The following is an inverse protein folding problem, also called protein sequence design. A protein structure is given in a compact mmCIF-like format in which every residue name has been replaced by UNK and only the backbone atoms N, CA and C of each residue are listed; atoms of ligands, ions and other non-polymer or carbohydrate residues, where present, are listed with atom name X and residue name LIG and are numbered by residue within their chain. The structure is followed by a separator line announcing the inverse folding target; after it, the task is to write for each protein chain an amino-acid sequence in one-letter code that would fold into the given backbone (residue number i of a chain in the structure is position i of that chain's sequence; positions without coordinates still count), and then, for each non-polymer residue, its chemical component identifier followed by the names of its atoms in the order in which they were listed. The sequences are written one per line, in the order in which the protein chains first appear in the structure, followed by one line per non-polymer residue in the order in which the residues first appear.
data_IF_430616038162
#
_entry.id   IF_430616038162
#
_cell.length_a   1.000
_cell.length_b   1.000
_cell.length_c   1.000
_cell.angle_alpha   90.00
_cell.angle_beta   90.00
_cell.angle_gamma   90.00
#
_symmetry.space_group_name_H-M   'P 1'
#
loop_
_entity.id
_entity.type
_entity.pdbx_description
1 polymer ?
#
# COMPACT_ATOMS: atom_id res chain seq x y z
N UNK A 1 15.44 10.31 23.36
CA UNK A 1 15.64 11.92 23.41
C UNK A 1 16.15 12.11 21.72
N UNK A 2 15.96 13.56 21.25
CA UNK A 2 16.08 13.65 20.21
C UNK A 2 17.37 13.37 19.34
N UNK A 3 18.20 14.07 20.25
CA UNK A 3 19.75 14.15 19.87
C UNK A 3 20.28 13.00 19.80
N UNK A 4 19.72 11.74 19.95
CA UNK A 4 20.02 10.61 19.92
C UNK A 4 19.26 9.85 19.09
N UNK A 5 18.14 9.93 18.87
CA UNK A 5 17.42 9.30 17.97
C UNK A 5 18.20 8.57 16.95
N UNK A 6 17.89 7.05 16.49
CA UNK A 6 17.35 6.19 15.88
C UNK A 6 17.65 6.96 14.52
N UNK A 7 18.41 7.09 13.24
CA UNK A 7 17.51 7.53 12.79
C UNK A 7 16.19 6.48 11.96
N UNK A 8 15.24 7.21 11.66
CA UNK A 8 14.16 6.52 11.47
C UNK A 8 14.22 5.83 10.15
N UNK A 9 14.03 4.67 9.99
CA UNK A 9 13.76 3.75 8.81
C UNK A 9 12.90 4.28 7.70
N UNK A 10 13.54 4.35 6.18
CA UNK A 10 12.92 4.85 5.07
C UNK A 10 11.42 4.67 5.10
N UNK A 11 10.87 5.33 4.54
CA UNK A 11 8.79 5.33 4.13
C UNK A 11 9.34 3.83 3.34
N UNK A 12 8.48 2.87 3.28
CA UNK A 12 7.99 1.33 2.62
C UNK A 12 6.91 2.24 1.55
N UNK A 13 7.04 0.96 0.27
CA UNK A 13 6.14 1.12 -0.34
C UNK A 13 5.77 0.06 -0.99
N UNK A 14 4.83 -0.34 -0.97
CA UNK A 14 4.36 -1.56 -1.97
C UNK A 14 3.74 -1.46 -2.88
N UNK A 15 3.88 -2.41 -3.68
CA UNK A 15 3.57 -2.60 -5.35
C UNK A 15 1.85 -3.63 -5.46
N UNK A 16 1.18 -3.74 -5.26
CA UNK A 16 0.43 -5.20 -5.09
C UNK A 16 0.16 -5.01 -6.54
N UNK A 17 0.34 -5.85 -7.55
CA UNK A 17 -0.04 -6.48 -8.80
C UNK A 17 -1.20 -7.60 -8.94
N UNK A 18 -0.74 -8.60 -7.54
CA UNK A 18 -1.34 -9.82 -7.74
C UNK A 18 -2.84 -9.93 -6.07
N UNK A 19 -3.36 -10.47 -6.29
CA UNK A 19 -4.69 -10.89 -4.73
C UNK A 19 -3.99 -11.07 -4.10
N UNK A 20 -4.71 -11.30 -2.79
CA UNK A 20 -4.14 -11.91 -2.02
C UNK A 20 -4.04 -13.56 -2.11
N UNK A 21 -4.69 -14.12 -2.75
CA UNK A 21 -4.36 -15.48 -2.70
C UNK A 21 -3.05 -16.05 -3.53
N UNK A 22 -2.25 -15.11 -3.95
CA UNK A 22 -1.07 -14.94 -4.85
C UNK A 22 0.68 -15.71 -3.63
N UNK A 23 1.37 -16.50 -4.26
CA UNK A 23 2.47 -16.97 -3.38
C UNK A 23 3.10 -15.74 -2.48
N UNK A 24 3.03 -16.02 -1.44
CA UNK A 24 3.96 -14.54 -0.66
C UNK A 24 3.39 -13.54 -0.30
N UNK A 25 2.09 -13.77 -0.57
CA UNK A 25 1.05 -12.31 -0.44
C UNK A 25 1.27 -12.25 1.20
N UNK A 26 0.67 -13.18 1.81
CA UNK A 26 0.84 -13.64 3.40
C UNK A 26 1.67 -12.63 4.07
N UNK A 27 2.79 -13.66 3.44
CA UNK A 27 3.98 -12.85 4.38
C UNK A 27 4.54 -11.50 4.18
N UNK A 28 4.37 -10.83 2.76
CA UNK A 28 4.44 -9.52 2.59
C UNK A 28 4.19 -9.10 3.27
N UNK A 29 2.34 -9.15 3.67
CA UNK A 29 1.73 -8.58 4.33
C UNK A 29 1.16 -8.29 6.11
N UNK A 30 2.22 -9.75 6.14
CA UNK A 30 2.61 -9.54 7.88
C UNK A 30 3.90 -8.91 7.52
N UNK A 31 4.80 -8.72 6.72
CA UNK A 31 6.11 -8.24 7.46
C UNK A 31 5.79 -6.48 7.12
N UNK A 32 5.40 -5.86 6.08
CA UNK A 32 4.57 -4.63 6.32
C UNK A 32 3.78 -4.22 7.43
N UNK A 33 3.01 -5.06 7.99
CA UNK A 33 2.59 -4.80 9.79
C UNK A 33 3.33 -4.75 10.52
N UNK A 34 4.59 -5.47 10.28
CA UNK A 34 5.53 -5.27 11.38
C UNK A 34 6.30 -4.22 11.25
N UNK A 35 6.73 -4.09 9.96
CA UNK A 35 7.40 -2.52 10.09
C UNK A 35 6.67 -1.45 10.26
N UNK A 36 4.87 -1.32 10.40
CA UNK A 36 4.22 -0.79 10.37
C UNK A 36 4.57 -0.20 12.05
N UNK A 37 4.24 -1.62 12.64
CA UNK A 37 4.43 -1.79 14.16
C UNK A 37 5.29 -0.99 14.82
N UNK A 38 6.81 -1.17 14.01
CA UNK A 38 7.98 -0.18 14.44
C UNK A 38 7.95 1.02 14.09
N UNK A 39 6.95 1.67 13.27
CA UNK A 39 6.94 3.08 13.51
C UNK A 39 7.30 3.59 11.84
N UNK A 40 7.20 3.15 11.14
CA UNK A 40 7.47 3.65 9.72
C UNK A 40 6.60 3.48 8.90
N UNK A 41 6.24 4.36 7.91
CA UNK A 41 5.70 5.22 7.45
C UNK A 41 5.26 4.02 5.81
N UNK A 42 3.93 3.47 5.69
CA UNK A 42 3.70 2.47 4.28
C UNK A 42 2.92 3.12 3.95
N UNK A 43 2.92 2.57 2.15
CA UNK A 43 2.21 3.46 1.06
C UNK A 43 1.99 2.04 0.13
N UNK A 44 0.81 2.20 0.20
CA UNK A 44 0.35 0.85 -0.88
C UNK A 44 -0.70 1.47 -2.23
N UNK A 45 0.15 0.58 -3.54
CA UNK A 45 -0.97 1.26 -4.41
C UNK A 45 -1.28 -0.47 -4.64
N UNK A 46 -2.67 -0.15 -5.54
CA UNK A 46 -3.25 -1.41 -5.84
C UNK A 46 -3.38 -0.89 -7.41
N UNK A 47 -2.62 -2.01 -7.81
CA UNK A 47 -3.51 -1.85 -9.39
C UNK A 47 -3.33 -3.18 -10.27
N UNK A 48 -3.84 -3.36 -11.66
CA UNK A 48 -4.60 -4.81 -11.88
C UNK A 48 -4.88 -5.74 -11.49
N UNK A 49 -5.07 -6.68 -10.83
CA UNK A 49 -5.48 -8.12 -10.54
C UNK A 49 -4.99 -7.68 -8.68
N UNK A 50 -4.27 -7.17 -8.66
CA UNK A 50 -4.09 -6.42 -7.34
C UNK A 50 -5.28 -5.70 -6.78
N UNK A 51 -6.02 -5.02 -7.21
CA UNK A 51 -7.59 -4.61 -6.64
C UNK A 51 -8.05 -5.83 -5.76
N UNK A 52 -8.16 -6.73 -6.31
CA UNK A 52 -8.71 -8.06 -5.51
C UNK A 52 -8.50 -7.83 -3.49
N UNK A 53 -7.58 -7.03 -3.42
CA UNK A 53 -6.82 -6.76 -1.94
C UNK A 53 -8.24 -5.45 -0.95
N UNK A 54 -8.99 -5.31 -2.37
CA UNK A 54 -9.69 -4.32 -1.24
C UNK A 54 -11.01 -4.61 -0.60
N UNK A 55 -10.91 -5.79 -0.95
CA UNK A 55 -12.46 -6.71 -0.16
C UNK A 55 -11.58 -7.68 0.87
N UNK A 56 -10.42 -7.52 0.94
CA UNK A 56 -9.38 -8.58 2.11
C UNK A 56 -9.31 -7.64 2.76
N UNK A 57 -9.53 -9.08 4.31
CA UNK A 57 -9.75 -8.12 5.29
C UNK A 57 -8.46 -8.09 6.07
N UNK A 58 -6.86 -8.30 6.14
CA UNK A 58 -5.83 -8.49 6.36
C UNK A 58 -5.77 -6.48 5.79
N UNK A 59 -5.72 -6.21 4.72
CA UNK A 59 -5.19 -4.92 3.93
C UNK A 59 -5.99 -3.42 4.75
N UNK A 60 -7.84 -4.00 4.65
CA UNK A 60 -8.65 -3.23 5.50
C UNK A 60 -7.90 -2.77 6.86
N UNK A 61 -7.50 -4.13 7.69
CA UNK A 61 -6.91 -3.73 8.96
C UNK A 61 -5.61 -3.15 8.60
N UNK A 62 -4.91 -3.35 7.87
CA UNK A 62 -3.37 -2.62 8.00
C UNK A 62 -3.88 -0.87 7.49
N UNK A 63 -4.72 -0.66 6.86
CA UNK A 63 -5.55 0.76 6.10
C UNK A 63 -5.84 1.36 7.21
N UNK A 64 -6.07 0.90 8.22
CA UNK A 64 -6.93 1.75 9.98
C UNK A 64 -5.75 2.12 10.72
N UNK A 65 -4.04 1.74 10.28
CA UNK A 65 -2.84 2.64 10.73
C UNK A 65 -2.48 3.99 10.62
N UNK A 66 -2.41 4.48 11.40
CA UNK A 66 -2.31 6.30 11.09
C UNK A 66 -1.29 6.57 9.46
N UNK A 67 0.07 5.67 9.93
CA UNK A 67 1.30 5.70 8.94
C UNK A 67 0.62 5.10 7.83
N UNK A 68 -0.47 4.42 7.52
CA UNK A 68 -0.83 3.19 6.06
C UNK A 68 -1.42 4.25 5.01
N UNK A 69 -1.32 4.83 3.90
CA UNK A 69 -2.07 4.84 2.79
C UNK A 69 -2.23 3.98 2.06
N UNK A 70 -3.41 3.78 1.56
CA UNK A 70 -3.48 2.75 0.10
C UNK A 70 -4.25 3.72 -0.43
N UNK A 71 -3.53 3.41 -2.12
CA UNK A 71 -3.75 3.77 -3.23
C UNK A 71 -4.43 3.04 -4.37
N UNK A 72 -5.44 3.44 -5.25
CA UNK A 72 -6.12 2.90 -6.37
C UNK A 72 -5.70 3.19 -7.35
N UNK A 73 -4.56 2.62 -8.37
CA UNK A 73 -4.70 3.01 -9.73
C UNK A 73 -5.94 3.38 -10.54
N UNK A 74 -6.18 4.13 -10.86
CA UNK A 74 -7.69 4.94 -11.58
C UNK A 74 -7.59 4.17 -13.08
N UNK A 75 -6.73 3.59 -13.79
CA UNK A 75 -6.83 3.22 -15.02
C UNK A 75 -6.86 1.92 -14.63
N UNK A 76 -6.60 1.19 -13.53
CA UNK A 76 -7.37 -0.20 -13.58
C UNK A 76 -8.21 -0.54 -13.03
N UNK A 77 -8.81 0.71 -12.06
CA UNK A 77 -10.09 0.62 -11.66
C UNK A 77 -11.25 0.60 -12.96
N UNK A 78 -11.12 1.91 -13.25
CA UNK A 78 -11.93 2.01 -14.56
C UNK A 78 -11.94 0.85 -15.53
N UNK A 79 -10.50 0.32 -15.79
CA UNK A 79 -11.31 -1.52 -16.50
C UNK A 79 -11.66 -2.06 -16.15
N UNK A 80 -11.61 -2.20 -14.37
CA UNK A 80 -12.85 -3.19 -13.86
C UNK A 80 -14.04 -2.39 -13.91
N UNK A 81 -14.30 -1.64 -14.27
CA UNK A 81 -15.81 -0.93 -13.93
C UNK A 81 -15.69 -0.38 -12.39
N UNK A 82 -15.03 -0.50 -12.05
CA UNK A 82 -14.84 0.21 -10.16
C UNK A 82 -14.88 1.99 -10.46
N UNK A 83 -15.52 2.35 -9.52
CA UNK A 83 -16.01 3.71 -9.69
C UNK A 83 -15.35 4.42 -8.37
N UNK A 84 -15.09 5.97 -8.16
CA UNK A 84 -14.13 6.07 -6.84
C UNK A 84 -15.45 6.41 -5.79
N UNK A 85 -16.82 6.16 -6.08
CA UNK A 85 -17.75 6.54 -5.22
C UNK A 85 -18.05 5.56 -4.72
N UNK A 86 -17.51 4.29 -5.02
CA UNK A 86 -17.98 2.73 -4.31
C UNK A 86 -17.01 2.60 -3.67
N UNK A 87 -15.50 3.01 -3.61
CA UNK A 87 -14.62 2.55 -2.57
C UNK A 87 -14.73 2.70 -1.36
N UNK A 88 -14.59 1.77 -0.21
CA UNK A 88 -14.01 2.39 1.26
C UNK A 88 -13.19 4.08 1.61
N UNK A 89 -13.49 4.38 2.63
CA UNK A 89 -12.72 5.77 2.63
C UNK A 89 -12.10 5.83 2.63
N UNK A 90 -10.72 4.57 2.77
CA UNK A 90 -9.29 4.48 3.16
C UNK A 90 -8.12 4.67 1.91
N UNK A 91 -9.50 4.21 0.45
CA UNK A 91 -8.67 4.01 -0.66
C UNK A 91 -8.69 5.25 -1.39
N UNK A 92 -7.60 5.87 -1.36
CA UNK A 92 -7.65 7.43 -2.26
C UNK A 92 -7.39 6.17 -3.99
N UNK A 93 -7.88 7.27 -4.90
CA UNK A 93 -8.09 7.51 -5.97
C UNK A 93 -6.62 8.19 -6.43
N UNK A 94 -6.03 7.35 -7.41
CA UNK A 94 -4.71 8.39 -7.98
C UNK A 94 -4.59 7.71 -9.24
N UNK A 95 -2.85 8.38 -9.70
CA UNK A 95 -2.78 7.27 -11.02
C UNK A 95 -1.41 6.82 -10.69
N UNK A 96 -1.06 5.66 -11.04
CA UNK A 96 0.62 4.83 -11.03
C UNK A 96 1.44 6.33 -10.64
N UNK A 97 1.59 7.34 -11.76
CA UNK A 97 2.34 8.16 -11.90
C UNK A 97 2.40 9.32 -11.11
N UNK A 98 0.93 9.71 -10.50
CA UNK A 98 1.00 10.83 -9.92
C UNK A 98 1.33 10.02 -7.65
N UNK A 99 1.30 8.38 -8.15
CA UNK A 99 1.23 8.32 -7.00
C UNK A 99 3.02 7.84 -6.76
N UNK A 100 3.60 7.55 -7.97
CA UNK A 100 5.00 7.48 -7.69
C UNK A 100 5.62 8.57 -7.83
N UNK A 101 5.49 9.70 -7.97
CA UNK A 101 5.91 11.23 -8.17
C UNK A 101 5.86 11.39 -6.79
N UNK A 102 4.97 11.25 -5.96
CA UNK A 102 4.53 11.65 -4.69
C UNK A 102 5.87 11.03 -3.74
N UNK A 103 5.73 9.90 -4.05
CA UNK A 103 7.05 9.05 -2.99
C UNK A 103 8.09 9.74 -2.16
N UNK A 104 8.69 9.55 -0.84
CA UNK A 104 9.71 10.38 -1.11
C UNK A 104 11.11 9.61 -1.43
N UNK A 105 11.76 10.68 -1.55
CA UNK A 105 13.33 10.21 -2.74
C UNK A 105 14.04 8.78 -1.81
N UNK A 106 13.81 8.73 -0.40
CA UNK A 106 14.13 7.48 0.29
C UNK A 106 13.58 6.56 0.89
N UNK A 107 12.21 6.26 -0.21
CA UNK A 107 11.53 5.33 0.23
C UNK A 107 12.21 3.63 -0.55
N UNK A 108 11.70 3.09 0.40
CA UNK A 108 12.34 1.87 -0.02
C UNK A 108 10.94 0.67 -0.99
N UNK A 109 11.25 0.15 -1.57
CA UNK A 109 10.25 -0.33 -2.77
C UNK A 109 10.09 -1.86 -2.36
N UNK A 110 9.08 -2.12 -2.01
CA UNK A 110 9.20 -3.92 -1.63
C UNK A 110 7.93 -3.89 -2.81
N UNK A 111 7.82 -5.58 -2.34
CA UNK A 111 6.74 -6.38 -2.80
C UNK A 111 5.87 -5.66 -4.24
N UNK A 112 6.88 -6.80 -5.46
CA UNK A 112 6.08 -7.02 -5.98
C UNK A 112 5.62 -8.00 -6.71
N UNK A 113 3.98 -8.19 -6.16
CA UNK A 113 3.45 -9.18 -6.31
C UNK A 113 3.16 -9.48 -8.06
N UNK A 114 3.52 -10.66 -8.48
CA UNK A 114 3.19 -10.96 -10.34
C UNK A 114 2.81 -12.10 -10.06
#
# INVERSE_FOLDING_TARGET
SPGNAVPEAPPLHLLLLAGPEAPGAGDLLARARTACGNGRALTILLTGPGMAWIEAEPLERLAAEPEVRVGLCSRSARDRGVRPETLPPWIHWTSLVAWCTALPSDAELWGVLS
#
